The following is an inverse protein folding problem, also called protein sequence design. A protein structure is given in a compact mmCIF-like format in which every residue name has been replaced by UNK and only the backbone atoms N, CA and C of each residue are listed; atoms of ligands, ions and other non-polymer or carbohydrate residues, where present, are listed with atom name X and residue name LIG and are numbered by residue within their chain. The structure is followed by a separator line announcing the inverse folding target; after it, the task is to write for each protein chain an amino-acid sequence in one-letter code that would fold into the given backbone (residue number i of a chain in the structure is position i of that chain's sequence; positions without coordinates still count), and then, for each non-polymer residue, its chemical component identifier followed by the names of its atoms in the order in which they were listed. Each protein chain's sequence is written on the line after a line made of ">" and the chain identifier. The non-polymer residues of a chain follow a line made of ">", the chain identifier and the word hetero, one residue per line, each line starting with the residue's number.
data_IF_866605649251
#
_entry.id   IF_866605649251
#
_cell.length_a   1.000
_cell.length_b   1.000
_cell.length_c   1.000
_cell.angle_alpha   90.00
_cell.angle_beta   90.00
_cell.angle_gamma   90.00
#
_symmetry.space_group_name_H-M   'P 1'
#
loop_
_entity.id
_entity.type
_entity.pdbx_description
1 polymer ?
#
# COMPACT_ATOMS: atom_id res chain seq x y z
N UNK A 1 11.76 34.98 -3.92
CA UNK A 1 12.75 33.78 -4.38
C UNK A 1 11.77 32.70 -4.49
N UNK A 2 11.58 32.10 -5.84
CA UNK A 2 10.94 30.89 -6.92
C UNK A 2 11.64 29.87 -6.20
N UNK A 3 10.79 28.57 -5.14
CA UNK A 3 11.09 27.63 -4.49
C UNK A 3 10.57 26.30 -5.82
N UNK A 4 12.04 26.13 -6.40
CA UNK A 4 11.93 25.12 -8.09
C UNK A 4 11.09 24.05 -7.66
N UNK A 5 10.16 24.15 -8.08
CA UNK A 5 9.84 22.68 -8.03
C UNK A 5 10.34 21.81 -8.70
N UNK A 6 10.40 20.90 -8.70
CA UNK A 6 10.71 19.25 -9.14
C UNK A 6 9.93 18.33 -8.95
N UNK A 7 9.91 17.74 -9.90
CA UNK A 7 9.24 16.42 -10.17
C UNK A 7 9.54 15.28 -10.24
N UNK A 8 9.62 14.94 -9.05
CA UNK A 8 10.29 13.37 -9.51
C UNK A 8 9.37 12.07 -8.70
N UNK A 9 9.62 11.14 -10.21
CA UNK A 9 8.51 9.97 -10.01
C UNK A 9 7.24 10.36 -9.53
N UNK A 10 6.79 11.47 -9.97
CA UNK A 10 4.90 11.58 -9.65
C UNK A 10 5.39 13.02 -8.61
N UNK A 11 5.90 13.13 -7.96
CA UNK A 11 5.95 13.66 -6.22
C UNK A 11 6.83 15.31 -6.82
N UNK A 12 5.71 16.11 -6.26
CA UNK A 12 6.18 17.29 -6.59
C UNK A 12 7.44 17.24 -4.95
N UNK A 13 8.64 18.04 -5.61
CA UNK A 13 9.32 18.48 -4.97
C UNK A 13 9.89 20.21 -4.42
N UNK A 14 9.26 20.87 -3.03
CA UNK A 14 9.83 21.90 -2.54
C UNK A 14 10.69 22.15 -1.74
N UNK A 15 11.73 23.31 -1.97
CA UNK A 15 12.84 23.59 -1.11
C UNK A 15 12.32 23.79 0.23
N UNK A 16 12.69 23.74 1.27
CA UNK A 16 11.83 23.99 2.58
C UNK A 16 12.85 25.63 3.09
N UNK A 17 12.23 26.39 2.77
CA UNK A 17 12.56 27.78 2.98
C UNK A 17 12.85 28.26 4.83
N UNK A 18 12.38 26.99 5.54
CA UNK A 18 12.81 27.16 7.31
C UNK A 18 14.50 26.56 7.49
N UNK A 19 14.60 25.42 6.44
CA UNK A 19 15.99 24.38 6.71
C UNK A 19 16.40 24.38 5.48
N UNK A 20 17.74 25.46 5.37
CA UNK A 20 18.47 25.23 3.92
C UNK A 20 18.85 23.62 4.20
N UNK A 21 18.65 23.01 2.71
CA UNK A 21 19.28 21.86 2.29
C UNK A 21 18.23 20.31 2.72
N UNK A 22 16.94 20.91 2.88
CA UNK A 22 15.73 20.12 3.02
C UNK A 22 14.73 20.30 2.12
N UNK A 23 14.44 19.43 1.94
CA UNK A 23 13.30 18.91 0.75
C UNK A 23 11.99 18.62 0.89
N UNK A 24 10.95 19.02 0.79
CA UNK A 24 9.90 18.67 0.71
C UNK A 24 9.20 17.94 -0.51
N UNK A 25 8.86 16.36 0.06
CA UNK A 25 7.79 15.68 -0.87
C UNK A 25 6.40 16.09 -0.62
N UNK A 26 6.00 16.53 -2.22
CA UNK A 26 4.36 16.42 -1.62
C UNK A 26 3.51 15.70 -3.12
N UNK A 27 2.54 15.32 -2.95
CA UNK A 27 1.93 14.83 -4.31
C UNK A 27 0.85 15.84 -4.46
N UNK A 28 0.45 17.27 -3.92
CA UNK A 28 -0.23 18.18 -4.36
C UNK A 28 0.52 19.62 -5.19
N UNK A 29 -0.17 20.43 -5.80
CA UNK A 29 0.85 21.22 -6.65
C UNK A 29 1.17 22.85 -5.71
N UNK A 30 0.63 22.86 -4.64
CA UNK A 30 -0.02 23.84 -3.72
C UNK A 30 1.32 24.65 -2.96
N UNK A 31 1.04 26.12 -3.26
CA UNK A 31 2.44 26.75 -3.27
C UNK A 31 1.88 27.90 -1.95
N UNK A 32 2.53 28.00 -1.04
CA UNK A 32 3.30 27.10 -0.24
C UNK A 32 2.34 25.78 -0.10
N UNK A 33 3.59 24.73 0.60
CA UNK A 33 3.34 23.15 0.22
C UNK A 33 2.71 23.13 1.96
N UNK A 34 1.90 22.74 2.47
CA UNK A 34 1.22 21.75 3.14
C UNK A 34 2.33 21.17 3.88
N UNK A 35 3.31 21.35 5.08
CA UNK A 35 3.78 19.74 5.79
C UNK A 35 2.86 18.89 6.32
N UNK A 36 1.67 19.54 6.48
CA UNK A 36 0.92 17.98 7.22
C UNK A 36 0.27 17.39 6.23
N UNK A 37 0.16 17.83 5.05
CA UNK A 37 0.04 16.81 3.83
C UNK A 37 0.90 16.40 2.99
N UNK A 38 2.25 16.62 3.19
CA UNK A 38 3.07 16.29 2.81
C UNK A 38 3.46 14.93 2.82
N UNK A 39 4.22 14.57 2.10
CA UNK A 39 4.43 12.89 2.28
C UNK A 39 5.58 12.61 2.65
N UNK A 40 6.48 13.49 2.92
CA UNK A 40 7.53 13.54 4.28
C UNK A 40 8.81 14.43 3.91
N UNK A 41 10.11 14.23 4.66
CA UNK A 41 10.83 15.66 4.29
C UNK A 41 12.34 14.86 3.71
N UNK A 42 13.12 14.97 3.01
CA UNK A 42 14.59 14.51 2.53
C UNK A 42 15.71 15.49 2.63
N UNK A 43 16.68 15.05 3.16
CA UNK A 43 18.24 15.71 3.56
C UNK A 43 19.11 15.67 2.12
N UNK A 44 18.77 14.47 1.12
CA UNK A 44 18.99 14.40 -0.12
C UNK A 44 18.20 14.54 -1.27
N UNK A 45 18.49 14.82 -2.41
CA UNK A 45 17.76 14.46 -3.69
C UNK A 45 18.68 13.77 -5.48
N UNK A 46 18.07 12.53 -5.52
CA UNK A 46 17.26 12.06 -4.98
C UNK A 46 17.00 11.51 -3.36
N UNK A 47 15.43 10.76 -3.06
CA UNK A 47 15.38 10.61 -1.85
C UNK A 47 15.92 9.10 -1.55
N UNK A 48 16.61 8.95 -0.57
CA UNK A 48 16.99 7.32 -0.07
C UNK A 48 16.53 6.96 1.00
N UNK A 49 16.17 5.83 1.35
CA UNK A 49 15.53 5.19 2.86
C UNK A 49 16.12 5.77 4.36
N UNK A 50 17.63 6.17 4.09
CA UNK A 50 18.36 6.81 4.98
C UNK A 50 18.20 8.25 5.25
N UNK A 51 17.88 8.92 3.71
CA UNK A 51 17.50 10.61 4.14
C UNK A 51 16.43 10.89 4.27
N UNK A 52 15.21 9.63 3.99
CA UNK A 52 14.14 10.52 3.80
C UNK A 52 13.18 10.21 5.21
N UNK A 53 12.51 11.01 5.78
CA UNK A 53 11.42 10.90 7.06
C UNK A 53 9.99 11.10 6.40
N UNK A 54 9.69 10.14 6.99
CA UNK A 54 7.77 9.75 6.72
C UNK A 54 7.37 10.61 7.56
N UNK A 55 5.87 11.72 6.75
CA UNK A 55 4.99 12.23 7.40
C UNK A 55 4.00 11.52 8.09
N UNK A 56 4.03 11.00 9.32
CA UNK A 56 2.78 9.96 10.16
C UNK A 56 1.36 10.23 9.69
N UNK A 57 1.43 11.84 9.82
CA UNK A 57 -0.23 12.58 9.22
C UNK A 57 -0.23 11.72 8.11
N UNK A 58 0.38 11.83 7.19
CA UNK A 58 0.34 11.82 5.43
C UNK A 58 0.24 10.09 5.36
N UNK A 59 0.57 8.99 6.35
CA UNK A 59 0.74 7.42 6.71
C UNK A 59 -0.83 7.12 7.02
N UNK A 60 -1.34 7.98 8.07
CA UNK A 60 -3.02 8.06 8.64
C UNK A 60 -3.60 8.12 7.55
N UNK A 61 -3.67 8.92 6.69
CA UNK A 61 -4.45 9.52 5.30
C UNK A 61 -4.09 7.96 4.43
N UNK A 62 -3.07 7.82 4.07
CA UNK A 62 -3.01 6.50 3.14
C UNK A 62 -3.43 5.30 3.53
N UNK A 63 -3.26 5.29 5.24
CA UNK A 63 -3.91 3.92 5.29
C UNK A 63 -5.67 3.83 5.56
N UNK A 64 -6.09 5.09 5.72
CA UNK A 64 -7.69 5.13 5.78
C UNK A 64 -8.38 4.80 4.02
N UNK A 65 -7.26 5.77 3.17
CA UNK A 65 -8.19 5.35 1.76
C UNK A 65 -7.26 3.80 1.27
N UNK A 66 -6.30 3.13 2.05
CA UNK A 66 -6.42 1.42 1.68
C UNK A 66 -7.58 0.92 2.56
N UNK A 67 -7.89 1.26 3.64
CA UNK A 67 -8.83 0.55 4.40
C UNK A 67 -10.19 0.37 3.52
N UNK A 68 -10.48 1.35 3.00
CA UNK A 68 -11.78 2.43 2.34
C UNK A 68 -12.07 1.78 0.74
N UNK A 69 -10.28 2.46 -0.24
CA UNK A 69 -11.02 1.86 -1.22
C UNK A 69 -10.04 0.79 -1.76
N UNK A 70 -9.09 0.15 -0.60
CA UNK A 70 -7.78 -0.77 -1.16
C UNK A 70 -8.95 -2.17 -1.83
N UNK A 71 -10.36 -2.70 -1.36
CA UNK A 71 -11.03 -3.51 -1.81
C UNK A 71 -11.92 -3.53 -3.31
N UNK A 72 -11.70 -2.10 -3.15
CA UNK A 72 -12.46 -1.73 -5.01
C UNK A 72 -11.42 -1.81 -6.03
N UNK A 73 -10.31 -2.30 -5.82
CA UNK A 73 -9.09 -1.96 -6.42
C UNK A 73 -9.15 -3.17 -7.55
N UNK A 74 -8.80 -3.34 -9.14
CA UNK A 74 -9.03 -3.92 -9.57
C UNK A 74 -8.27 -5.03 -10.04
N UNK A 75 -7.16 -4.60 -9.85
CA UNK A 75 -5.56 -5.51 -9.38
C UNK A 75 -6.18 -6.55 -8.00
N UNK A 76 -6.92 -6.37 -7.02
CA UNK A 76 -7.09 -6.91 -5.88
C UNK A 76 -7.98 -7.77 -6.26
N UNK A 77 -9.55 -7.52 -6.70
CA UNK A 77 -10.06 -8.22 -7.13
C UNK A 77 -10.01 -9.18 -7.99
N UNK A 78 -8.91 -8.83 -9.04
CA UNK A 78 -8.35 -9.83 -10.20
C UNK A 78 -7.37 -11.44 -9.60
N UNK A 79 -6.78 -10.55 -8.49
CA UNK A 79 -6.47 -11.82 -7.92
C UNK A 79 -6.64 -12.61 -6.89
N UNK A 80 -8.07 -11.86 -6.32
CA UNK A 80 -8.98 -12.88 -5.56
C UNK A 80 -9.48 -14.01 -6.54
N UNK A 81 -9.94 -13.36 -7.28
CA UNK A 81 -10.57 -14.39 -9.04
C UNK A 81 -9.39 -15.54 -8.81
N UNK A 82 -8.44 -15.20 -9.10
CA UNK A 82 -7.37 -15.60 -9.61
C UNK A 82 -7.22 -16.88 -8.79
N UNK A 83 -6.94 -16.41 -7.24
CA UNK A 83 -6.44 -17.39 -5.92
C UNK A 83 -7.65 -18.57 -6.14
N UNK A 84 -8.95 -18.31 -6.45
CA UNK A 84 -9.82 -19.37 -6.28
C UNK A 84 -9.87 -20.12 -8.07
N UNK A 85 -9.49 -19.44 -8.92
CA UNK A 85 -9.18 -20.25 -10.47
C UNK A 85 -7.99 -21.18 -10.38
N UNK A 86 -6.83 -21.12 -9.55
CA UNK A 86 -5.40 -21.95 -9.49
C UNK A 86 -6.06 -22.90 -8.46
N UNK A 87 -6.90 -23.49 -8.51
CA UNK A 87 -7.26 -24.71 -7.12
C UNK A 87 -6.14 -24.52 -6.12
N UNK A 88 -6.69 -23.04 -5.28
CA UNK A 88 -6.05 -22.85 -4.19
C UNK A 88 -5.03 -24.02 -3.31
N UNK A 89 -3.57 -23.81 -3.87
CA UNK A 89 -2.74 -24.73 -3.03
C UNK A 89 -1.98 -24.03 -2.37
N UNK A 90 -2.82 -24.20 -0.59
CA UNK A 90 -2.49 -23.25 0.42
C UNK A 90 -1.20 -24.75 0.68
N UNK A 91 -0.13 -24.65 -0.06
CA UNK A 91 1.23 -25.38 0.07
C UNK A 91 1.70 -25.35 1.44
N UNK A 92 1.36 -24.16 2.14
CA UNK A 92 1.10 -24.22 3.64
C UNK A 92 0.56 -25.12 4.15
N UNK A 93 -0.92 -25.58 4.17
CA UNK A 93 -1.66 -26.59 4.73
C UNK A 93 -1.44 -27.56 4.29
N UNK A 94 -1.28 -27.93 3.02
CA UNK A 94 -0.02 -29.63 2.50
C UNK A 94 1.51 -29.94 3.10
N UNK A 95 2.09 -29.04 3.72
CA UNK A 95 3.10 -28.93 4.56
C UNK A 95 2.61 -29.62 6.11
N UNK A 96 1.94 -28.99 6.26
CA UNK A 96 1.29 -29.16 7.69
C UNK A 96 0.39 -30.77 8.25
N UNK A 97 0.20 -30.84 6.98
CA UNK A 97 -0.56 -32.21 7.54
C UNK A 97 0.45 -33.56 7.05
N UNK A 98 1.81 -33.22 6.55
CA UNK A 98 2.94 -34.15 6.55
C UNK A 98 3.65 -34.91 7.48
N UNK A 99 3.70 -33.86 8.99
CA UNK A 99 4.09 -34.21 10.29
C UNK A 99 3.53 -35.22 11.08
N UNK A 100 2.60 -35.95 10.71
CA UNK A 100 1.58 -36.87 11.61
C UNK A 100 1.41 -38.01 11.12
N UNK A 101 1.84 -38.74 10.27
CA UNK A 101 2.12 -39.95 9.87
C UNK A 101 3.02 -40.43 9.37
N UNK A 102 3.71 -41.24 10.29
CA UNK A 102 4.76 -41.88 10.67
C UNK A 102 3.82 -43.46 10.63
N UNK A 103 4.33 -44.68 9.55
CA UNK A 103 3.48 -45.52 9.72
C UNK A 103 2.84 -45.89 8.60
N UNK A 104 3.86 -47.27 8.20
CA UNK A 104 2.50 -47.99 7.36
C UNK A 104 2.70 -47.88 5.44
N UNK A 105 3.43 -48.75 4.75
CA UNK A 105 4.03 -49.03 3.92
C UNK A 105 2.32 -49.23 2.86
N UNK A 106 2.10 -48.52 1.65
CA UNK A 106 1.28 -48.63 0.72
C UNK A 106 0.89 -47.48 -0.10
N UNK A 107 1.33 -48.04 -1.48
CA UNK A 107 1.66 -46.71 -2.55
C UNK A 107 0.17 -46.23 -2.41
N UNK A 108 -0.32 -45.12 -2.78
CA UNK A 108 -1.63 -44.55 -3.72
C UNK A 108 -1.15 -43.83 -4.61
N UNK A 109 -1.92 -44.12 -5.68
CA UNK A 109 -0.99 -43.68 -7.03
C UNK A 109 -2.18 -41.89 -6.00
N UNK A 110 -1.71 -40.80 -6.60
CA UNK A 110 -1.99 -39.32 -6.10
C UNK A 110 -2.80 -38.61 -7.31
N UNK A 111 -2.88 -39.55 -8.07
CA UNK A 111 -3.40 -38.78 -9.94
C UNK A 111 -5.10 -38.75 -10.11
N UNK A 112 -5.98 -39.36 -8.76
CA UNK A 112 -7.44 -40.24 -8.79
C UNK A 112 -8.23 -39.10 -7.66
N UNK A 113 -7.82 -38.33 -6.73
CA UNK A 113 -8.92 -37.76 -6.55
C UNK A 113 -8.78 -35.96 -6.22
N UNK A 114 -8.35 -35.68 -7.07
CA UNK A 114 -8.40 -33.92 -6.89
C UNK A 114 -9.85 -33.14 -7.35
N UNK A 115 -10.72 -34.15 -6.72
CA UNK A 115 -12.24 -33.15 -7.16
C UNK A 115 -12.71 -32.83 -6.26
N UNK A 116 -12.65 -32.44 -4.56
CA UNK A 116 -13.80 -31.98 -3.68
C UNK A 116 -12.46 -30.84 -2.81
N UNK A 117 -11.53 -30.47 -3.32
CA UNK A 117 -10.70 -29.24 -2.54
C UNK A 117 -11.74 -28.23 -2.26
N UNK A 118 -12.75 -28.39 -1.05
CA UNK A 118 -13.36 -26.92 -0.75
C UNK A 118 -12.65 -26.21 -0.20
N UNK A 119 -13.33 -24.92 -1.53
CA UNK A 119 -12.72 -23.33 -1.55
C UNK A 119 -12.55 -23.22 -0.55
N UNK A 120 -11.48 -23.72 0.20
CA UNK A 120 -11.13 -22.66 1.70
C UNK A 120 -11.03 -21.04 1.01
N UNK A 121 -11.59 -20.19 1.35
CA UNK A 121 -10.94 -19.22 1.23
C UNK A 121 -9.84 -19.05 1.98
N UNK A 122 -9.39 -17.55 2.13
CA UNK A 122 -8.03 -16.95 2.46
C UNK A 122 -7.62 -15.48 2.37
N UNK A 123 -6.45 -15.34 3.00
CA UNK A 123 -5.90 -13.99 2.29
C UNK A 123 -5.03 -13.57 1.22
N UNK A 124 -5.31 -12.62 0.66
CA UNK A 124 -4.53 -11.69 -0.17
C UNK A 124 -3.80 -10.54 0.41
N UNK A 125 -2.87 -10.24 -0.70
CA UNK A 125 -2.18 -8.94 -0.11
C UNK A 125 -2.36 -7.83 -1.21
N UNK A 126 -3.00 -6.40 -1.18
CA UNK A 126 -2.25 -5.57 -2.06
C UNK A 126 -1.15 -5.05 -2.18
N UNK A 127 -0.25 -5.31 -2.62
CA UNK A 127 0.58 -5.25 -3.34
C UNK A 127 1.31 -3.92 -3.88
N UNK A 128 2.92 -3.14 -3.59
CA UNK A 128 3.22 -2.06 -3.74
C UNK A 128 3.31 -2.19 -5.47
N UNK A 129 3.39 -1.55 -6.48
CA UNK A 129 3.46 -1.77 -8.34
C UNK A 129 5.27 -1.16 -7.85
N UNK A 130 5.86 -0.84 -7.31
CA UNK A 130 7.37 -0.36 -7.54
C UNK A 130 7.79 -1.91 -8.02
N UNK A 131 7.37 -2.40 -7.22
CA UNK A 131 8.08 -4.45 -6.86
C UNK A 131 7.00 -4.99 -6.95
N UNK A 132 6.51 -5.47 -8.70
CA UNK A 132 5.40 -6.32 -8.32
C UNK A 132 6.11 -7.67 -8.17
N UNK A 133 5.26 -9.14 -7.36
CA UNK A 133 6.04 -9.62 -7.35
C UNK A 133 5.83 -10.62 -8.52
N UNK A 134 6.37 -11.89 -8.19
CA UNK A 134 6.39 -12.80 -9.43
C UNK A 134 5.19 -13.65 -9.32
N UNK A 135 4.43 -14.20 -10.11
CA UNK A 135 3.45 -14.77 -10.02
C UNK A 135 3.51 -16.00 -9.46
N UNK A 136 2.46 -16.37 -8.34
CA UNK A 136 2.37 -16.94 -7.16
C UNK A 136 3.08 -16.55 -5.91
N UNK A 137 3.98 -15.64 -6.10
CA UNK A 137 4.60 -15.26 -4.89
C UNK A 137 4.39 -13.75 -4.21
N UNK A 138 4.15 -13.74 -2.94
CA UNK A 138 3.80 -12.58 -1.59
C UNK A 138 5.24 -11.22 -1.87
N UNK A 139 4.38 -10.34 -2.21
CA UNK A 139 5.53 -9.42 -2.22
C UNK A 139 6.42 -8.87 -1.08
N UNK A 140 7.73 -8.62 -1.20
CA UNK A 140 8.23 -8.03 0.71
C UNK A 140 6.86 -7.69 1.50
N UNK A 141 7.54 -7.44 2.89
CA UNK A 141 6.97 -6.63 3.85
C UNK A 141 7.00 -5.22 3.80
N UNK A 142 7.65 -5.06 3.34
CA UNK A 142 7.59 -3.01 2.88
C UNK A 142 7.22 -2.89 2.11
N UNK A 143 6.86 -3.83 1.02
CA UNK A 143 5.91 -3.21 -0.66
C UNK A 143 4.40 -3.94 0.52
N UNK A 144 4.26 -4.41 1.03
CA UNK A 144 2.44 -4.73 1.18
C UNK A 144 1.85 -3.51 1.84
N UNK A 145 1.09 -3.15 1.12
CA UNK A 145 0.27 -1.92 1.68
C UNK A 145 -0.88 -2.60 2.53
N UNK A 146 -1.55 -3.44 2.06
CA UNK A 146 -2.46 -4.20 3.09
C UNK A 146 -2.83 -5.53 2.78
N UNK A 147 -3.51 -6.16 3.44
CA UNK A 147 -4.57 -7.67 3.09
C UNK A 147 -5.58 -7.46 3.38
N UNK A 148 -6.63 -8.59 2.96
CA UNK A 148 -8.12 -8.48 2.49
C UNK A 148 -8.29 -10.03 3.11
N UNK A 149 -9.33 -10.71 3.56
CA UNK A 149 -9.58 -11.60 3.26
C UNK A 149 -10.70 -11.91 2.22
N UNK A 150 -10.90 -13.26 1.81
CA UNK A 150 -11.49 -14.09 0.42
C UNK A 150 -12.25 -15.11 0.79
N UNK A 151 -13.19 -15.34 0.26
CA UNK A 151 -13.86 -16.57 0.58
C UNK A 151 -13.65 -17.37 -0.77
N UNK A 152 -14.38 -19.04 -0.80
CA UNK A 152 -13.90 -19.61 -1.15
C UNK A 152 -14.54 -19.35 -3.03
N UNK A 153 -15.35 -18.24 -3.21
CA UNK A 153 -15.72 -17.76 -4.54
C UNK A 153 -14.94 -16.75 -5.04
N UNK A 154 -13.90 -16.07 -5.13
CA UNK A 154 -12.42 -15.66 -4.81
C UNK A 154 -13.62 -14.21 -5.24
N UNK A 155 -14.75 -13.83 -3.95
CA UNK A 155 -15.00 -12.54 -3.75
C UNK A 155 -14.33 -12.08 -2.32
N UNK A 156 -14.21 -11.05 -2.34
CA UNK A 156 -13.85 -9.99 -1.28
C UNK A 156 -14.36 -10.12 -0.14
N UNK A 157 -14.49 -10.48 1.42
CA UNK A 157 -15.17 -10.37 2.50
C UNK A 157 -15.21 -9.42 3.33
N UNK A 158 -14.24 -8.84 3.82
CA UNK A 158 -13.86 -8.03 4.80
C UNK A 158 -13.22 -6.80 4.40
N UNK A 159 -12.95 -5.88 4.75
CA UNK A 159 -11.78 -4.48 4.68
C UNK A 159 -10.71 -5.14 4.40
N UNK A 160 -9.75 -4.21 3.59
CA UNK A 160 -8.58 -4.12 3.62
C UNK A 160 -7.65 -3.67 5.00
N UNK A 161 -6.79 -4.11 5.59
CA UNK A 161 -6.20 -4.20 7.06
C UNK A 161 -4.82 -3.38 6.19
N UNK A 162 -4.53 -1.96 6.59
CA UNK A 162 -3.30 -1.84 6.47
C UNK A 162 -2.06 -2.59 6.99
N UNK A 163 -0.78 -3.09 6.11
CA UNK A 163 0.39 -3.20 6.92
C UNK A 163 1.44 -2.05 7.64
N UNK A 164 1.90 -2.80 8.55
CA UNK A 164 2.58 -1.80 10.13
C UNK A 164 3.93 -1.70 8.82
N UNK A 165 4.21 -2.26 8.30
CA UNK A 165 5.49 -2.90 7.75
C UNK A 165 6.12 -2.08 6.39
N UNK A 166 4.73 -1.60 5.52
CA UNK A 166 4.88 -0.70 4.62
C UNK A 166 5.35 0.14 4.36
N UNK A 167 6.70 0.24 3.80
CA UNK A 167 7.48 1.47 3.24
C UNK A 167 6.94 2.67 2.22
N UNK A 168 6.81 3.99 2.57
CA UNK A 168 6.45 5.04 2.08
C UNK A 168 7.51 5.17 0.20
N UNK A 169 8.92 4.73 0.98
CA UNK A 169 10.16 5.01 0.19
C UNK A 169 10.89 3.72 0.56
N UNK A 170 11.49 2.83 -0.63
CA UNK A 170 12.17 1.98 -1.05
C UNK A 170 13.71 2.30 -1.70
N UNK A 171 14.41 1.43 -1.76
CA UNK A 171 15.65 1.88 -2.97
C UNK A 171 14.44 1.80 -4.66
N UNK A 172 13.54 1.09 -4.66
CA UNK A 172 12.69 0.86 -5.83
C UNK A 172 12.23 2.32 -5.93
N UNK A 173 11.90 3.35 -5.33
CA UNK A 173 11.39 4.50 -5.36
C UNK A 173 10.70 5.27 -4.42
N UNK A 174 9.44 5.85 -4.80
CA UNK A 174 8.51 6.63 -3.92
C UNK A 174 7.19 6.37 -4.35
N UNK A 175 6.63 5.56 -3.36
CA UNK A 175 5.14 4.88 -3.15
C UNK A 175 4.73 4.46 -4.60
N UNK A 176 4.24 3.12 -4.67
CA UNK A 176 3.75 2.37 -5.76
C UNK A 176 2.50 2.27 -5.86
N UNK A 177 1.48 3.04 -5.72
CA UNK A 177 -0.09 2.86 -5.78
C UNK A 177 -0.33 2.60 -6.75
N UNK A 178 -1.44 1.78 -7.26
CA UNK A 178 -2.19 1.53 -8.54
C UNK A 178 -3.30 2.88 -8.55
N UNK A 179 -3.15 3.13 -10.39
CA UNK A 179 -3.69 4.43 -10.39
C UNK A 179 -4.53 5.05 -9.74
N UNK A 180 -5.74 3.58 -9.60
CA UNK A 180 -7.18 4.36 -8.87
C UNK A 180 -6.69 4.14 -7.66
N UNK A 181 -5.98 3.45 -6.81
CA UNK A 181 -5.75 4.29 -5.28
C UNK A 181 -4.88 5.81 -5.48
N UNK A 182 -3.61 5.47 -6.34
CA UNK A 182 -3.26 6.92 -6.28
C UNK A 182 -4.19 8.33 -6.21
N UNK A 183 -4.86 8.57 -7.17
CA UNK A 183 -6.24 9.41 -7.45
C UNK A 183 -7.00 9.34 -6.65
N UNK A 184 -7.63 8.21 -5.61
CA UNK A 184 -8.14 8.23 -4.34
C UNK A 184 -7.50 8.68 -3.23
N UNK A 185 -6.25 9.01 -3.24
CA UNK A 185 -5.70 9.55 -2.15
C UNK A 185 -4.93 10.89 -2.44
N UNK A 186 -5.02 11.33 -3.80
CA UNK A 186 -5.21 12.90 -4.33
C UNK A 186 -6.21 13.24 -3.66
N UNK A 187 -7.53 12.82 -4.62
CA UNK A 187 -8.36 13.72 -3.92
C UNK A 187 -8.87 13.93 -2.71
N UNK A 188 -8.57 12.72 -1.57
CA UNK A 188 -8.78 12.98 -0.56
C UNK A 188 -7.68 14.19 0.50
N UNK A 189 -6.69 13.89 -0.20
CA UNK A 189 -5.41 15.14 0.39
C UNK A 189 -6.16 16.38 0.09
N UNK A 190 -6.15 16.17 -1.03
CA UNK A 190 -7.10 17.74 -1.59
C UNK A 190 -8.33 18.34 -0.91
N UNK A 191 -9.34 17.45 -0.51
CA UNK A 191 -10.18 17.82 0.05
C UNK A 191 -9.97 17.82 1.69
N UNK A 192 -8.88 17.74 2.14
CA UNK A 192 -8.15 18.18 3.60
C UNK A 192 -7.50 18.95 3.73
N UNK A 193 -6.83 19.97 1.92
CA UNK A 193 -6.61 20.90 2.38
C UNK A 193 -7.32 21.64 2.04
N UNK A 194 -8.31 21.84 1.34
CA UNK A 194 -9.52 22.58 1.03
C UNK A 194 -10.25 22.81 2.27
N UNK A 195 -10.11 21.84 3.46
CA UNK A 195 -11.04 22.24 4.29
C UNK A 195 -10.40 22.78 5.35
N UNK A 196 -9.10 22.40 5.39
CA UNK A 196 -8.26 22.85 6.40
C UNK A 196 -7.61 24.39 5.82
N UNK A 197 -7.86 24.98 5.10
CA UNK A 197 -8.17 26.41 4.29
C UNK A 197 -9.62 27.53 5.37
N UNK A 198 -10.40 26.58 5.84
CA UNK A 198 -11.43 27.36 6.42
C UNK A 198 -11.10 27.82 8.35
N UNK A 199 -9.96 27.14 8.58
CA UNK A 199 -10.35 26.63 10.24
C UNK A 199 -9.21 27.75 10.27
N UNK A 200 -8.27 28.84 10.11
CA UNK A 200 -7.79 29.66 10.43
C UNK A 200 -7.90 31.42 10.25
N UNK A 201 -9.36 31.35 9.60
CA UNK A 201 -9.07 33.01 9.62
C UNK A 201 -10.17 33.76 10.85
N UNK A 202 -10.22 32.48 12.30
CA UNK A 202 -10.91 33.54 13.39
C UNK A 202 -9.59 33.75 14.93
N UNK A 203 -8.85 33.81 14.94
CA UNK A 203 -7.60 34.44 15.64
C UNK A 203 -6.89 35.96 15.17
N UNK A 204 -8.28 36.70 15.53
CA UNK A 204 -7.66 38.53 15.29
C UNK A 204 -7.17 38.57 16.93
N UNK A 205 -6.31 39.72 17.40
CA UNK A 205 -5.90 40.07 18.37
C UNK A 205 -6.82 40.18 19.36
N UNK A 206 -6.85 39.97 20.26
CA UNK A 206 -7.17 40.40 21.62
C UNK A 206 -6.50 41.23 22.21
N UNK A 207 -7.38 42.67 21.74
CA UNK A 207 -6.56 44.25 22.84
C UNK A 207 -6.60 43.84 24.21
#
# INVERSE_FOLDING_TARGET
>A
MEGKLRIIQGQKVFENNTIAGKYILSLLSTEPPRFDLAVGTSDVIPPTPQSFQENPRFRKILDEVIVKYGSEDEFLKMQARAFVGSGGTNLAAAMQKTRYRSGTSGRPNPAAEASHSHRVGGYIHLSDTRNPPEFGRIAWPEDILGSVEVNGEGEIIGRVQPSGTYRILTNQGILGLSPFLMEKLVDQLSSQESSGSNGEAEAGPRV
#
